data_IF_780411839272
#
_entry.id   IF_780411839272
#
_cell.length_a   1.000
_cell.length_b   1.000
_cell.length_c   1.000
_cell.angle_alpha   90.00
_cell.angle_beta   90.00
_cell.angle_gamma   90.00
#
_symmetry.space_group_name_H-M   'P 1'
#
loop_
_entity.id
_entity.type
_entity.pdbx_description
1 polymer ?
#
# COMPACT_ATOMS: atom_id res chain seq x y z
N UNK A 1 -6.99 6.72 7.17
CA UNK A 1 -5.70 6.68 7.82
C UNK A 1 -4.66 6.69 6.11
N UNK A 2 -4.94 6.30 4.90
CA UNK A 2 -4.01 6.03 4.00
C UNK A 2 -4.11 7.35 3.05
N UNK A 3 -5.38 8.29 3.25
CA UNK A 3 -5.75 9.27 2.21
C UNK A 3 -5.05 10.65 1.51
N UNK A 4 -3.13 10.37 2.45
CA UNK A 4 -2.16 10.96 1.75
C UNK A 4 -1.62 10.74 0.95
N UNK A 5 -1.66 9.21 0.60
CA UNK A 5 -0.66 8.03 -0.20
C UNK A 5 -1.69 8.36 -1.55
N UNK A 6 -2.71 9.21 -2.05
CA UNK A 6 -3.29 9.17 -3.55
C UNK A 6 -4.56 9.95 -3.49
N UNK A 7 -5.03 10.49 -4.27
CA UNK A 7 -6.27 11.46 -4.04
C UNK A 7 -7.42 11.19 -5.51
N UNK A 8 -6.86 10.39 -6.49
CA UNK A 8 -7.93 10.18 -7.74
C UNK A 8 -8.79 9.35 -7.43
N UNK A 9 -8.78 8.51 -7.20
CA UNK A 9 -9.58 7.09 -6.75
C UNK A 9 -9.34 6.01 -5.47
N UNK A 10 -11.02 5.48 -5.21
CA UNK A 10 -10.73 5.04 -3.68
C UNK A 10 -11.41 4.00 -4.15
N UNK A 11 -11.38 2.77 -3.60
CA UNK A 11 -12.47 1.86 -4.41
C UNK A 11 -11.63 0.67 -3.06
N UNK A 12 -13.10 -0.21 -2.97
CA UNK A 12 -13.11 -0.96 -1.43
C UNK A 12 -13.96 -2.15 -2.21
N UNK A 13 -13.57 -3.61 -1.44
CA UNK A 13 -14.52 -4.52 -1.65
C UNK A 13 -14.42 -5.37 -0.75
N UNK A 14 -15.61 -6.22 -0.33
CA UNK A 14 -15.83 -6.83 0.73
C UNK A 14 -16.72 -8.49 0.68
N UNK A 15 -16.77 -9.09 0.95
CA UNK A 15 -17.06 -10.55 0.86
C UNK A 15 -17.72 -10.82 2.17
N UNK A 16 -18.94 -11.18 2.00
CA UNK A 16 -20.12 -12.28 2.81
C UNK A 16 -20.00 -13.11 2.59
N UNK A 17 -19.57 -14.09 3.57
CA UNK A 17 -19.62 -15.80 3.45
C UNK A 17 -21.02 -16.18 3.47
N UNK A 18 -22.12 -15.40 4.69
CA UNK A 18 -23.24 -16.22 4.90
C UNK A 18 -24.48 -15.95 3.19
N UNK A 19 -23.84 -14.92 2.23
CA UNK A 19 -24.21 -14.52 0.81
C UNK A 19 -23.95 -15.40 0.23
N UNK A 20 -22.66 -15.53 -0.39
CA UNK A 20 -21.21 -16.10 -0.57
C UNK A 20 -21.38 -15.25 -2.12
N UNK A 21 -21.27 -14.05 -1.42
CA UNK A 21 -21.09 -12.62 -2.16
C UNK A 21 -19.60 -11.48 -1.81
N UNK A 22 -19.46 -11.36 -3.18
CA UNK A 22 -18.51 -10.03 -3.39
C UNK A 22 -19.28 -9.04 -3.79
N UNK A 23 -18.97 -7.45 -2.60
CA UNK A 23 -19.05 -6.57 -3.56
C UNK A 23 -17.96 -5.42 -3.60
N UNK A 24 -18.37 -4.64 -4.65
CA UNK A 24 -17.48 -3.59 -5.12
C UNK A 24 -17.83 -2.64 -5.19
N UNK A 25 -17.23 -1.39 -5.10
CA UNK A 25 -17.52 0.27 -5.14
C UNK A 25 -16.22 0.80 -5.13
N UNK A 26 -15.83 1.12 -6.30
CA UNK A 26 -14.72 2.41 -6.82
C UNK A 26 -15.31 3.69 -6.96
N UNK A 27 -14.76 4.65 -5.90
CA UNK A 27 -15.09 6.24 -6.83
C UNK A 27 -13.99 7.30 -6.95
N UNK A 28 -14.21 8.15 -7.70
CA UNK A 28 -13.50 8.92 -8.17
C UNK A 28 -13.11 10.16 -6.78
N UNK A 29 -12.31 10.40 -6.46
CA UNK A 29 -11.35 11.42 -5.16
C UNK A 29 -11.62 12.70 -5.23
N UNK A 30 -11.02 13.37 -6.81
CA UNK A 30 -10.85 14.60 -6.89
C UNK A 30 -11.70 15.41 -6.46
N UNK A 31 -12.75 15.43 -6.25
CA UNK A 31 -14.20 15.92 -5.61
C UNK A 31 -14.62 16.25 -4.52
N UNK A 32 -13.52 14.83 -3.64
CA UNK A 32 -14.39 14.89 -2.38
C UNK A 32 -13.94 13.84 -1.47
N UNK A 33 -13.79 13.93 -0.28
CA UNK A 33 -13.00 12.94 0.31
C UNK A 33 -13.72 11.39 0.49
N UNK A 34 -12.68 10.14 0.57
CA UNK A 34 -12.86 9.22 0.88
C UNK A 34 -14.12 8.93 1.58
N UNK A 35 -14.18 8.97 2.61
CA UNK A 35 -15.59 8.74 3.50
C UNK A 35 -16.52 9.51 2.92
N UNK A 36 -16.99 10.77 2.89
CA UNK A 36 -18.17 11.23 2.00
C UNK A 36 -18.46 10.13 0.21
N UNK A 37 -17.82 9.80 -0.19
CA UNK A 37 -18.14 9.20 -1.64
C UNK A 37 -18.18 8.06 -0.77
N UNK A 38 -17.76 7.07 -0.15
CA UNK A 38 -18.16 6.16 0.41
C UNK A 38 -19.38 6.15 1.70
N UNK A 39 -19.98 6.83 1.80
CA UNK A 39 -21.09 6.86 2.90
C UNK A 39 -22.29 6.42 2.66
N UNK A 40 -22.61 6.51 1.68
CA UNK A 40 -23.76 5.89 0.57
C UNK A 40 -24.02 4.23 0.46
N UNK A 41 -22.66 3.81 0.35
CA UNK A 41 -22.11 2.42 -0.62
C UNK A 41 -22.11 1.48 1.11
N UNK A 42 -22.22 2.02 2.29
CA UNK A 42 -22.27 1.26 3.44
C UNK A 42 -22.60 0.08 3.65
N UNK A 43 -24.17 0.45 3.57
CA UNK A 43 -25.33 -0.65 3.35
C UNK A 43 -25.15 -1.90 2.77
N UNK A 44 -24.59 -1.61 1.19
CA UNK A 44 -24.02 -2.46 0.30
C UNK A 44 -22.65 -3.12 1.15
N UNK A 45 -22.04 -3.07 1.83
CA UNK A 45 -21.11 -3.46 2.19
C UNK A 45 -21.11 -4.79 3.00
N UNK A 46 -21.41 -5.71 3.07
CA UNK A 46 -21.79 -6.96 4.13
C UNK A 46 -20.56 -7.82 4.33
N UNK A 47 -20.67 -8.45 5.09
CA UNK A 47 -19.85 -9.52 5.54
C UNK A 47 -18.64 -9.11 6.44
N UNK A 48 -17.64 -9.82 6.93
CA UNK A 48 -16.39 -9.36 7.82
C UNK A 48 -15.09 -9.32 7.43
N UNK A 49 -14.73 -9.56 6.26
CA UNK A 49 -13.50 -9.44 5.42
C UNK A 49 -13.84 -8.49 4.38
N UNK A 50 -12.83 -7.65 4.28
CA UNK A 50 -12.51 -6.94 3.20
C UNK A 50 -11.12 -6.20 2.99
N UNK A 51 -10.86 -5.51 1.33
CA UNK A 51 -9.78 -4.71 1.01
C UNK A 51 -10.09 -3.38 0.72
N UNK A 52 -9.24 -2.37 0.56
CA UNK A 52 -9.47 -1.23 0.28
C UNK A 52 -8.30 -0.44 -0.43
N UNK A 53 -8.65 0.53 -0.92
CA UNK A 53 -7.55 1.39 -1.89
C UNK A 53 -7.42 2.64 -2.23
N UNK A 54 -6.57 3.61 -2.06
CA UNK A 54 -6.36 4.88 -2.68
C UNK A 54 -5.61 4.67 -3.59
N UNK A 55 -5.70 5.01 -4.74
CA UNK A 55 -4.83 5.00 -6.20
C UNK A 55 -4.91 6.41 -6.88
N UNK A 56 -3.95 6.77 -7.22
CA UNK A 56 -3.69 7.83 -8.37
C UNK A 56 -3.76 7.34 -9.83
N UNK A 57 -3.82 6.07 -10.06
CA UNK A 57 -3.66 5.45 -11.81
C UNK A 57 -4.79 4.56 -11.74
N UNK A 58 -5.09 3.55 -11.07
CA UNK A 58 -5.68 1.60 -11.24
C UNK A 58 -7.03 1.94 -10.75
N UNK A 59 -8.21 1.87 -11.66
CA UNK A 59 -9.56 1.47 -10.87
C UNK A 59 -8.86 0.29 -10.26
N UNK A 60 -9.43 0.35 -8.89
CA UNK A 60 -9.47 -1.17 -8.09
C UNK A 60 -10.35 -0.78 -6.95
N UNK A 61 -10.87 -2.18 -6.30
CA UNK A 61 -10.33 -3.58 -6.56
C UNK A 61 -10.70 -3.79 -7.75
N UNK A 62 -10.08 -5.23 -8.12
CA UNK A 62 -10.11 -6.02 -9.65
C UNK A 62 -10.70 -7.05 -8.42
N UNK A 63 -12.18 -7.62 -9.24
CA UNK A 63 -12.79 -8.63 -9.11
C UNK A 63 -12.38 -9.81 -10.46
N UNK A 64 -11.79 -10.91 -10.35
CA UNK A 64 -11.75 -11.97 -10.99
C UNK A 64 -12.19 -13.58 -10.75
N UNK A 65 -13.03 -14.51 -11.37
CA UNK A 65 -13.40 -15.21 -11.46
C UNK A 65 -12.53 -16.20 -12.28
N UNK A 66 -11.75 -17.35 -11.57
CA UNK A 66 -10.69 -18.16 -12.26
C UNK A 66 -11.08 -19.20 -11.90
N UNK A 67 -10.46 -20.55 -12.30
CA UNK A 67 -9.54 -21.79 -11.74
C UNK A 67 -9.33 -21.59 -10.35
N UNK A 68 -8.75 -20.69 -9.88
CA UNK A 68 -8.73 -20.69 -8.36
C UNK A 68 -9.90 -20.61 -7.30
N UNK A 69 -10.67 -20.22 -7.89
CA UNK A 69 -12.27 -19.55 -7.40
C UNK A 69 -12.32 -18.02 -7.61
N UNK A 70 -13.37 -17.03 -7.23
CA UNK A 70 -13.95 -15.82 -7.26
C UNK A 70 -12.91 -15.21 -5.83
N UNK A 71 -12.26 -13.69 -6.96
CA UNK A 71 -11.18 -13.29 -5.40
C UNK A 71 -11.49 -11.88 -6.20
N UNK A 72 -10.96 -10.92 -4.87
CA UNK A 72 -10.46 -9.52 -5.05
C UNK A 72 -9.20 -9.15 -5.05
N UNK A 73 -8.58 -8.11 -5.44
CA UNK A 73 -7.31 -7.87 -5.61
C UNK A 73 -7.30 -6.64 -5.49
N UNK A 74 -6.25 -5.94 -4.30
CA UNK A 74 -5.43 -4.56 -4.73
C UNK A 74 -4.37 -5.13 -4.81
N UNK A 75 -3.43 -3.73 -5.55
CA UNK A 75 -1.85 -3.54 -5.50
C UNK A 75 -1.53 -2.04 -5.28
N UNK A 76 -0.58 -2.47 -4.76
CA UNK A 76 0.66 -0.82 -4.81
C UNK A 76 2.00 -1.26 -6.10
N UNK A 77 2.25 -1.20 -6.96
CA UNK A 77 2.93 -1.58 -8.22
C UNK A 77 3.33 -0.41 -8.74
N UNK A 78 4.75 -0.37 -9.29
CA UNK A 78 5.31 -0.53 -10.02
C UNK A 78 6.03 -1.23 -11.34
N UNK A 79 5.45 -1.18 -12.55
CA UNK A 79 5.54 -2.53 -13.22
C UNK A 79 6.51 -1.58 -14.48
N UNK A 80 7.61 -1.94 -14.71
CA UNK A 80 8.26 -1.44 -15.58
C UNK A 80 8.24 -1.79 -17.04
N UNK A 81 8.03 -3.30 -17.10
CA UNK A 81 7.73 -4.00 -18.56
C UNK A 81 6.38 -4.39 -19.17
N UNK A 82 5.39 -3.72 -18.67
CA UNK A 82 3.74 -3.85 -18.62
C UNK A 82 3.33 -4.19 -20.37
N UNK A 83 3.93 -3.47 -21.41
CA UNK A 83 4.01 -3.86 -22.76
C UNK A 83 4.54 -5.00 -22.71
N UNK A 84 5.45 -5.98 -22.80
CA UNK A 84 5.84 -6.77 -22.75
C UNK A 84 4.78 -8.11 -21.93
N UNK A 85 4.55 -8.08 -21.03
CA UNK A 85 3.49 -8.63 -20.18
C UNK A 85 1.92 -8.71 -20.61
N UNK A 86 1.78 -7.53 -21.55
CA UNK A 86 0.49 -7.67 -21.70
C UNK A 86 0.41 -8.26 -22.95
N UNK A 87 2.02 -8.07 -24.07
CA UNK A 87 1.80 -9.10 -25.67
C UNK A 87 1.44 -10.57 -25.00
N UNK A 88 2.80 -11.07 -23.79
CA UNK A 88 2.76 -12.39 -23.27
C UNK A 88 1.07 -13.07 -22.96
N UNK A 89 0.50 -12.03 -22.24
CA UNK A 89 -0.80 -12.72 -22.02
C UNK A 89 -1.65 -12.20 -22.85
N UNK A 90 -1.74 -11.95 -23.71
CA UNK A 90 -2.72 -12.11 -24.93
C UNK A 90 -2.17 -13.38 -25.85
N UNK A 91 -0.75 -13.31 -25.99
CA UNK A 91 -0.42 -14.39 -27.06
C UNK A 91 -0.80 -15.85 -26.32
N UNK A 92 -1.66 -16.06 -24.43
CA UNK A 92 -1.93 -17.06 -24.12
C UNK A 92 -3.23 -17.05 -24.55
N UNK A 93 -4.17 -16.08 -25.24
CA UNK A 93 -5.59 -16.00 -25.49
C UNK A 93 -6.19 -15.40 -24.07
N UNK A 94 -5.40 -14.44 -23.29
CA UNK A 94 -5.91 -13.92 -22.27
C UNK A 94 -6.53 -12.54 -22.53
N UNK A 95 -7.40 -12.00 -21.59
CA UNK A 95 -8.23 -11.02 -22.29
C UNK A 95 -8.31 -9.88 -21.10
N UNK A 96 -8.07 -8.00 -21.17
CA UNK A 96 -8.27 -7.35 -20.61
C UNK A 96 -9.53 -6.66 -20.39
N UNK A 97 -10.55 -6.62 -19.45
CA UNK A 97 -11.59 -6.03 -19.18
C UNK A 97 -11.88 -4.67 -18.77
N UNK A 98 -11.10 -4.29 -17.99
CA UNK A 98 -10.47 -3.22 -17.13
C UNK A 98 -9.48 -2.02 -17.78
N UNK A 99 -10.24 -1.19 -18.09
CA UNK A 99 -8.91 -0.08 -18.72
C UNK A 99 -8.82 1.35 -17.69
N UNK A 100 -7.61 1.12 -17.02
CA UNK A 100 -7.01 2.69 -16.39
C UNK A 100 -6.77 3.91 -17.60
N UNK A 101 -7.38 4.39 -17.34
CA UNK A 101 -7.16 6.31 -18.77
C UNK A 101 -7.01 5.88 -19.62
N UNK A 102 -7.66 4.54 -20.10
CA UNK A 102 -6.98 4.01 -21.46
C UNK A 102 -5.83 3.61 -21.69
N UNK A 103 -5.43 3.11 -20.94
CA UNK A 103 -4.00 2.22 -20.68
C UNK A 103 -4.36 0.67 -19.91
N UNK A 104 -3.49 -0.13 -19.97
CA UNK A 104 -3.60 -1.47 -19.31
C UNK A 104 -3.85 -0.99 -18.09
N UNK A 105 -4.98 -1.82 -17.20
CA UNK A 105 -5.17 -1.91 -15.91
C UNK A 105 -3.84 -3.00 -15.24
N UNK A 106 -2.93 -2.07 -14.50
CA UNK A 106 -1.86 -2.86 -13.85
C UNK A 106 -2.34 -3.88 -13.02
N UNK A 107 -3.18 -3.66 -12.15
CA UNK A 107 -3.99 -4.77 -11.10
C UNK A 107 -4.59 -5.78 -12.04
N UNK A 108 -5.44 -5.52 -13.11
CA UNK A 108 -5.53 -6.47 -14.02
C UNK A 108 -4.67 -7.38 -14.26
N UNK A 109 -3.77 -7.25 -14.81
CA UNK A 109 -1.95 -7.85 -15.56
C UNK A 109 -1.75 -8.81 -14.65
N UNK A 110 -1.84 -8.20 -12.52
CA UNK A 110 -1.42 -8.68 -12.00
C UNK A 110 -1.91 -10.14 -11.47
N UNK A 111 -3.17 -9.86 -11.89
CA UNK A 111 -4.64 -10.75 -11.61
C UNK A 111 -4.08 -12.06 -12.49
N UNK A 112 -4.25 -11.62 -13.89
CA UNK A 112 -4.18 -12.49 -14.52
C UNK A 112 -2.80 -13.46 -14.63
N UNK A 113 -1.53 -12.55 -13.96
CA UNK A 113 -0.71 -12.96 -13.74
C UNK A 113 -0.80 -14.53 -12.98
N UNK A 114 -1.28 -14.23 -11.58
CA UNK A 114 -1.57 -14.70 -10.80
C UNK A 114 -2.25 -16.26 -11.22
N UNK A 115 -3.45 -16.52 -12.08
CA UNK A 115 -4.29 -16.93 -13.04
C UNK A 115 -3.60 -17.88 -13.62
N UNK A 116 -2.17 -17.64 -13.86
CA UNK A 116 -1.47 -18.71 -14.64
C UNK A 116 -0.72 -19.98 -14.04
N UNK A 117 -1.09 -19.41 -11.96
CA UNK A 117 -0.34 -20.77 -11.18
C UNK A 117 -1.28 -21.11 -10.85
N UNK A 118 -1.24 -22.68 -10.13
CA UNK A 118 -2.16 -23.83 -10.00
C UNK A 118 -2.62 -23.18 -9.15
N UNK A 119 -2.08 -22.31 -7.63
CA UNK A 119 -2.85 -21.92 -6.90
C UNK A 119 -2.25 -20.38 -6.27
N UNK A 120 -2.70 -19.49 -5.94
CA UNK A 120 -2.38 -18.20 -5.41
C UNK A 120 -0.70 -18.37 -5.38
N UNK A 121 0.06 -19.25 -4.66
CA UNK A 121 1.25 -19.36 -4.05
C UNK A 121 1.92 -19.38 -5.06
N UNK A 122 1.86 -20.35 -6.27
CA UNK A 122 2.69 -20.22 -7.35
C UNK A 122 2.08 -19.41 -8.59
N UNK A 123 1.02 -18.36 -8.45
CA UNK A 123 0.34 -17.22 -9.23
C UNK A 123 1.37 -16.43 -8.21
N UNK A 124 1.31 -16.10 -7.39
CA UNK A 124 2.40 -14.84 -6.83
C UNK A 124 3.63 -15.23 -7.16
N UNK A 125 4.46 -15.86 -7.09
CA UNK A 125 5.00 -16.51 -7.48
C UNK A 125 6.12 -16.15 -8.95
N UNK A 126 4.93 -16.54 -10.09
CA UNK A 126 4.72 -15.84 -11.29
C UNK A 126 5.04 -14.44 -11.29
N UNK A 127 4.28 -13.78 -10.55
CA UNK A 127 4.41 -12.28 -10.61
C UNK A 127 5.57 -11.77 -10.29
N UNK A 128 6.34 -12.53 -8.74
CA UNK A 128 7.38 -12.24 -8.33
C UNK A 128 8.82 -12.53 -8.98
N UNK A 129 8.74 -13.58 -10.35
CA UNK A 129 9.73 -13.82 -11.07
C UNK A 129 10.01 -12.82 -12.70
N UNK A 130 8.31 -12.73 -12.82
CA UNK A 130 8.13 -11.94 -14.19
C UNK A 130 8.09 -10.26 -14.43
N UNK A 131 7.68 -9.65 -12.99
CA UNK A 131 7.82 -8.28 -12.93
C UNK A 131 8.98 -7.39 -12.39
N UNK A 132 9.08 -6.46 -13.55
CA UNK A 132 10.45 -5.80 -13.63
C UNK A 132 9.70 -4.71 -12.84
N UNK A 133 10.21 -4.62 -11.29
CA UNK A 133 9.87 -3.59 -10.91
C UNK A 133 9.30 -3.71 -9.29
N UNK A 134 7.92 -3.16 -8.56
CA UNK A 134 7.99 -3.64 -7.54
C UNK A 134 6.22 -3.96 -7.41
N UNK A 135 5.72 -4.98 -6.82
CA UNK A 135 4.31 -5.22 -6.54
C UNK A 135 4.10 -6.24 -5.16
N UNK A 136 3.53 -4.72 -4.53
CA UNK A 136 2.84 -5.63 -3.03
C UNK A 136 1.29 -5.64 -3.30
N UNK A 137 0.85 -7.05 -2.77
CA UNK A 137 -0.56 -6.54 -3.22
C UNK A 137 -1.05 -7.55 -1.66
N UNK A 138 -2.87 -7.38 -1.76
CA UNK A 138 -3.72 -8.16 -0.90
C UNK A 138 -4.46 -8.84 -1.91
N UNK A 139 -5.13 -9.55 -1.49
CA UNK A 139 -6.15 -10.39 -2.32
C UNK A 139 -7.26 -11.32 -1.38
N UNK A 140 -8.55 -10.54 -1.61
CA UNK A 140 -9.60 -10.99 -0.70
C UNK A 140 -9.88 -12.50 -1.36
N UNK A 141 -10.53 -13.34 -0.36
CA UNK A 141 -11.12 -14.23 -1.07
C UNK A 141 -12.12 -15.12 -0.26
N UNK A 142 -12.88 -16.18 -0.29
CA UNK A 142 -14.26 -16.60 0.23
C UNK A 142 -13.16 -17.60 1.62
N UNK A 143 -11.77 -17.62 1.40
CA UNK A 143 -10.64 -18.68 2.36
C UNK A 143 -9.83 -17.57 3.53
N UNK A 144 -10.39 -16.25 3.37
CA UNK A 144 -9.55 -15.32 4.17
C UNK A 144 -8.74 -14.28 3.20
N UNK A 145 -7.94 -13.17 3.66
CA UNK A 145 -7.28 -12.75 2.89
C UNK A 145 -5.65 -12.60 2.89
N UNK A 146 -5.02 -12.55 1.46
CA UNK A 146 -3.81 -13.24 1.30
C UNK A 146 -2.76 -12.01 1.88
N UNK A 147 -1.90 -11.60 2.05
CA UNK A 147 -1.34 -10.51 2.07
C UNK A 147 0.28 -11.01 1.65
N UNK A 148 0.58 -10.31 0.68
CA UNK A 148 2.26 -10.88 -0.40
C UNK A 148 3.12 -9.42 -0.50
N UNK A 149 3.79 -9.49 0.17
CA UNK A 149 4.95 -8.12 0.39
C UNK A 149 5.92 -8.19 -1.22
N UNK A 150 5.97 -7.29 -1.98
CA UNK A 150 6.52 -7.29 -3.09
C UNK A 150 8.36 -8.01 -2.84
N UNK A 151 9.03 -8.12 -3.66
CA UNK A 151 9.99 -9.56 -3.85
C UNK A 151 10.84 -9.02 -3.11
N UNK A 152 11.78 -7.65 -3.33
CA UNK A 152 12.24 -7.16 -2.54
C UNK A 152 12.12 -6.31 -1.34
N UNK A 153 10.65 -6.27 -0.78
CA UNK A 153 10.52 -5.61 0.25
C UNK A 153 10.44 -4.25 0.61
N UNK A 154 10.41 -3.70 -0.99
CA UNK A 154 10.12 -2.19 -1.59
C UNK A 154 8.76 -1.23 -0.94
N UNK A 155 7.89 -2.02 -0.67
CA UNK A 155 6.86 -1.85 -0.33
C UNK A 155 6.20 -2.88 0.72
N UNK A 156 6.68 -2.08 2.35
CA UNK A 156 5.74 -2.33 3.54
C UNK A 156 4.11 -3.38 3.33
N UNK A 157 3.95 -4.18 4.32
CA UNK A 157 3.32 -4.71 4.51
C UNK A 157 3.31 -4.79 5.99
N UNK A 158 2.08 -4.64 6.85
CA UNK A 158 2.37 -4.73 8.07
C UNK A 158 0.99 -5.38 8.29
N UNK A 159 1.10 -6.10 9.56
CA UNK A 159 0.12 -6.83 10.11
C UNK A 159 -0.10 -6.41 11.53
N UNK A 160 -1.60 -6.09 11.82
CA UNK A 160 -1.83 -5.73 13.09
C UNK A 160 -3.14 -6.44 13.52
N UNK A 161 -2.94 -7.33 14.78
CA UNK A 161 -3.98 -7.90 15.51
C UNK A 161 -4.67 -7.48 16.68
N UNK A 162 -6.44 -7.49 16.89
CA UNK A 162 -6.27 -7.48 17.85
C UNK A 162 -7.53 -9.01 18.32
N UNK A 163 -8.34 -8.66 19.34
CA UNK A 163 -8.91 -9.85 19.73
C UNK A 163 -9.46 -10.88 19.05
N UNK A 164 -10.14 -10.06 18.01
CA UNK A 164 -11.11 -11.02 16.97
C UNK A 164 -10.64 -10.52 15.98
N UNK A 165 -9.50 -9.96 15.65
CA UNK A 165 -9.43 -9.86 14.04
C UNK A 165 -8.12 -9.45 13.24
N UNK A 166 -7.93 -9.74 12.44
CA UNK A 166 -6.64 -9.22 11.67
C UNK A 166 -6.68 -7.96 10.76
N UNK A 167 -5.69 -7.42 10.36
CA UNK A 167 -5.50 -6.40 9.46
C UNK A 167 -4.30 -6.22 8.79
N UNK A 168 -4.02 -6.34 7.43
CA UNK A 168 -2.98 -5.36 6.95
C UNK A 168 -2.99 -4.46 6.39
N UNK A 169 -2.13 -3.40 6.37
CA UNK A 169 -1.93 -2.24 6.11
C UNK A 169 -0.37 -1.62 5.26
N UNK A 170 -0.53 -0.58 4.58
CA UNK A 170 1.17 -0.24 4.14
C UNK A 170 1.56 1.27 4.87
N UNK A 171 0.92 1.26 5.85
CA UNK A 171 1.04 2.23 6.89
C UNK A 171 0.61 1.92 8.32
N UNK A 172 1.34 1.72 9.06
CA UNK A 172 1.30 1.33 10.40
C UNK A 172 0.70 2.37 11.36
N UNK A 173 0.17 3.51 11.42
CA UNK A 173 -0.01 4.57 11.90
C UNK A 173 -1.96 4.01 11.90
N UNK A 174 -1.85 3.70 11.11
CA UNK A 174 -3.83 3.45 10.93
C UNK A 174 -4.17 1.91 12.01
N UNK A 175 -3.08 1.29 12.45
CA UNK A 175 -3.68 0.28 13.74
C UNK A 175 -3.75 1.23 15.34
N UNK A 176 -3.19 1.94 15.59
CA UNK A 176 -3.39 2.44 16.93
C UNK A 176 -4.62 3.20 17.32
N UNK A 177 -5.05 3.48 16.11
CA UNK A 177 -6.37 4.82 15.70
C UNK A 177 -7.34 3.82 15.70
N UNK A 178 -7.26 2.15 15.62
CA UNK A 178 -8.08 1.38 15.15
C UNK A 178 -8.30 0.37 16.28
N UNK A 179 -7.58 0.49 17.16
CA UNK A 179 -7.14 -0.34 18.30
C UNK A 179 -6.73 -1.86 17.93
N UNK A 180 -6.11 -1.53 16.55
CA UNK A 180 -5.09 -2.67 16.42
C UNK A 180 -3.25 -2.55 17.44
N UNK A 181 -2.86 -3.97 17.90
CA UNK A 181 -1.73 -3.50 17.54
C UNK A 181 -0.54 -4.28 16.76
N UNK A 182 0.80 -3.69 16.40
CA UNK A 182 1.41 -3.93 15.25
C UNK A 182 1.33 -5.10 15.76
N UNK A 183 1.92 -6.70 14.78
CA UNK A 183 1.98 -7.92 15.13
C UNK A 183 3.19 -8.01 14.55
N UNK A 184 3.20 -7.74 13.43
CA UNK A 184 5.15 -7.51 12.83
C UNK A 184 4.70 -7.07 10.99
N UNK A 185 5.91 -6.95 10.63
CA UNK A 185 5.87 -6.45 9.59
C UNK A 185 6.41 -7.56 8.84
N UNK A 186 5.74 -8.37 7.41
CA UNK A 186 6.17 -9.43 6.43
C UNK A 186 7.70 -9.08 5.68
N UNK A 187 8.41 -9.89 5.83
CA UNK A 187 9.49 -9.73 5.38
C UNK A 187 9.34 -9.70 3.64
N UNK A 188 10.62 -9.57 2.53
CA UNK A 188 10.95 -9.37 1.44
C UNK A 188 10.19 -10.90 0.65
N UNK A 189 9.28 -10.31 -0.27
CA UNK A 189 8.72 -11.91 -0.74
C UNK A 189 7.85 -12.32 0.09
N UNK A 190 7.36 -12.29 1.44
CA UNK A 190 6.39 -13.29 1.92
C UNK A 190 5.37 -13.16 1.26
N UNK A 191 4.40 -14.16 1.46
CA UNK A 191 3.51 -14.36 1.64
C UNK A 191 2.37 -15.52 2.41
N UNK A 192 1.59 -14.41 3.25
CA UNK A 192 0.55 -14.69 3.94
C UNK A 192 -1.34 -15.24 3.98
N UNK A 193 -1.33 -15.66 4.86
CA UNK A 193 -3.11 -16.30 4.49
C UNK A 193 -3.31 -15.97 5.99
N UNK A 194 -4.32 -14.69 5.83
CA UNK A 194 -5.01 -14.06 6.78
C UNK A 194 -6.48 -14.62 7.27
N UNK A 195 -6.62 -14.92 8.47
CA UNK A 195 -8.03 -15.42 9.19
C UNK A 195 -7.99 -15.36 10.38
N UNK A 196 -9.92 -14.96 10.98
CA UNK A 196 -9.84 -14.55 12.18
C UNK A 196 -9.21 -15.28 12.98
N UNK A 197 -8.76 -16.38 12.89
CA UNK A 197 -8.05 -17.53 13.76
C UNK A 197 -6.57 -17.62 14.04
N UNK A 198 -5.80 -16.79 12.70
CA UNK A 198 -4.48 -16.04 12.81
C UNK A 198 -4.02 -15.98 11.12
N UNK A 199 -2.70 -16.34 11.39
CA UNK A 199 -1.99 -15.97 10.36
C UNK A 199 -0.72 -17.07 9.88
N UNK A 200 -1.27 -17.49 8.68
CA UNK A 200 -0.57 -18.55 7.92
C UNK A 200 0.71 -18.60 7.27
N UNK A 201 1.95 -18.94 7.37
CA UNK A 201 2.91 -18.14 6.07
C UNK A 201 3.10 -19.24 4.88
N UNK A 202 2.46 -18.75 3.66
CA UNK A 202 2.44 -19.43 2.68
C UNK A 202 3.60 -19.94 1.93
N UNK A 203 4.78 -18.51 1.97
CA UNK A 203 5.76 -18.16 1.65
C UNK A 203 6.50 -17.52 2.23
N UNK A 204 7.44 -18.59 3.11
CA UNK A 204 8.46 -18.04 4.08
C UNK A 204 9.39 -16.19 3.00
N UNK A 205 9.84 -14.65 3.89
CA UNK A 205 10.49 -13.96 3.80
C UNK A 205 11.87 -14.74 2.81
N UNK A 206 12.46 -14.22 1.87
CA UNK A 206 13.65 -13.82 1.33
C UNK A 206 14.78 -12.98 2.40
N UNK A 207 15.96 -13.76 1.84
CA UNK A 207 16.88 -12.60 2.81
C UNK A 207 17.37 -11.46 2.02
N UNK A 208 17.07 -10.72 0.87
CA UNK A 208 17.55 -9.77 0.13
C UNK A 208 15.94 -8.26 0.37
N UNK A 209 16.66 -7.57 0.99
CA UNK A 209 15.77 -6.17 1.32
C UNK A 209 16.45 -5.05 0.54
N UNK A 210 15.42 -4.68 -0.32
CA UNK A 210 15.43 -3.04 -1.11
C UNK A 210 14.67 -2.19 -0.34
N UNK A 211 14.54 -1.83 0.57
CA UNK A 211 13.09 -0.91 0.83
C UNK A 211 13.36 0.24 0.58
N UNK A 212 12.20 0.80 0.20
CA UNK A 212 12.02 2.07 -0.70
C UNK A 212 12.73 3.28 0.67
N UNK A 213 13.52 3.72 0.80
CA UNK A 213 13.94 5.15 1.04
C UNK A 213 13.08 6.67 1.52
N UNK A 214 12.08 6.68 0.32
CA UNK A 214 11.20 7.79 -0.19
C UNK A 214 9.68 7.73 1.27
N UNK A 215 10.28 6.37 1.86
CA UNK A 215 8.64 6.13 2.81
C UNK A 215 8.82 7.08 3.97
N UNK A 216 10.48 7.13 4.28
CA UNK A 216 11.00 8.31 5.14
C UNK A 216 11.15 9.47 4.72
N UNK A 217 11.57 9.80 3.86
CA UNK A 217 12.04 10.86 2.83
C UNK A 217 10.67 11.63 2.99
N UNK A 218 9.86 11.15 2.52
CA UNK A 218 8.50 12.21 1.34
C UNK A 218 7.08 11.24 1.87
N UNK A 219 6.79 10.01 1.39
CA UNK A 219 5.70 9.09 1.40
C UNK A 219 4.89 9.58 2.72
N UNK A 220 5.85 8.67 3.70
CA UNK A 220 5.17 8.30 4.95
C UNK A 220 4.72 9.24 6.03
N UNK A 221 3.36 8.76 6.70
CA UNK A 221 3.12 9.65 7.73
C UNK A 221 3.68 9.59 8.57
N UNK A 222 3.93 10.86 9.58
CA UNK A 222 4.87 11.08 10.27
C UNK A 222 4.83 10.65 11.24
N UNK A 223 3.60 9.65 12.21
CA UNK A 223 3.11 8.76 13.34
C UNK A 223 3.82 7.40 13.07
N UNK A 224 3.77 7.09 11.48
CA UNK A 224 4.19 5.76 11.00
C UNK A 224 5.36 4.84 11.19
N UNK A 225 5.45 3.69 11.55
CA UNK A 225 6.95 3.52 11.65
C UNK A 225 6.93 2.56 10.16
N UNK A 226 8.20 2.25 9.64
CA UNK A 226 8.46 1.08 8.94
C UNK A 226 9.79 0.05 9.31
N UNK A 227 9.90 -0.85 9.08
CA UNK A 227 10.74 -1.53 9.65
C UNK A 227 11.00 -1.38 11.14
N UNK A 228 10.14 -0.71 12.01
CA UNK A 228 10.75 -0.51 13.34
C UNK A 228 11.10 0.90 13.74
N UNK A 229 11.44 1.74 12.14
CA UNK A 229 11.78 3.00 12.49
C UNK A 229 10.81 4.14 12.54
N UNK A 230 10.66 4.98 13.26
CA UNK A 230 9.37 6.25 12.89
C UNK A 230 10.15 7.14 12.06
N UNK A 231 9.42 7.70 11.57
CA UNK A 231 9.05 8.68 10.11
C UNK A 231 9.64 10.09 10.60
N UNK A 232 8.76 10.39 11.61
CA UNK A 232 9.35 11.62 11.83
C UNK A 232 10.90 11.86 12.84
N UNK A 233 10.88 10.96 13.42
CA UNK A 233 12.46 10.71 13.97
C UNK A 233 13.52 10.16 13.03
N UNK A 234 13.44 9.74 11.76
CA UNK A 234 14.16 9.72 10.23
C UNK A 234 14.24 11.06 9.95
N UNK A 235 13.28 11.66 9.89
CA UNK A 235 13.72 12.70 9.00
C UNK A 235 14.40 14.03 10.24
N UNK A 236 13.73 14.18 11.51
CA UNK A 236 14.94 14.61 11.73
C UNK A 236 16.18 14.60 12.51
N UNK A 237 16.60 13.36 12.15
CA UNK A 237 18.24 12.35 12.22
C UNK A 237 18.60 13.29 10.60
N UNK A 238 18.03 13.08 9.86
CA UNK A 238 18.22 13.12 8.31
C UNK A 238 18.47 14.77 8.61
N UNK A 239 17.76 15.55 8.70
CA UNK A 239 17.82 16.70 9.05
C UNK A 239 19.27 17.40 9.92
N UNK A 240 19.38 16.87 10.88
CA UNK A 240 20.60 17.36 11.64
C UNK A 240 21.66 16.42 11.24
N UNK A 241 22.03 15.55 10.27
CA UNK A 241 23.23 15.27 9.98
C UNK A 241 23.90 16.39 8.71
N UNK A 242 22.45 16.78 7.99
CA UNK A 242 22.14 17.77 6.74
C UNK A 242 23.16 19.26 7.56
N UNK A 243 22.25 19.41 8.61
CA UNK A 243 22.63 21.05 9.07
C UNK A 243 24.34 21.10 10.21
N UNK A 244 24.60 19.76 10.29
CA UNK A 244 25.79 19.46 10.89
C UNK A 244 26.91 19.69 9.51
N UNK A 245 26.66 19.23 8.03
CA UNK A 245 27.63 19.69 6.94
C UNK A 245 27.76 20.59 5.78
N UNK A 246 26.67 21.20 6.49
CA UNK A 246 26.17 22.57 5.46
C UNK A 246 26.98 24.06 5.91
N UNK A 247 27.69 24.35 5.20
CA UNK A 247 28.84 25.02 5.48
C UNK A 247 28.06 26.84 5.04
N UNK A 248 26.68 26.96 4.69
CA UNK A 248 26.28 27.98 4.42
C UNK A 248 25.88 28.87 5.49
N UNK A 249 26.02 30.07 5.58
CA UNK A 249 25.36 31.09 6.45
C UNK A 249 24.25 31.36 6.16
N UNK A 250 22.95 30.88 7.18
CA UNK A 250 21.43 31.43 7.16
C UNK A 250 21.01 31.63 8.81
N UNK A 251 19.87 32.51 8.15
CA UNK A 251 19.81 33.12 10.15
C UNK A 251 18.27 32.08 10.55
N UNK A 252 17.90 31.10 9.75
CA UNK A 252 16.86 30.30 10.44
C UNK A 252 16.35 29.16 9.28
N UNK A 253 16.44 28.07 9.92
CA UNK A 253 15.36 27.03 9.48
C UNK A 253 14.07 26.84 9.16
N UNK A 254 13.20 26.66 8.22
CA UNK A 254 11.90 26.50 7.37
C UNK A 254 11.37 25.72 6.85
N UNK A 255 10.85 24.54 7.09
CA UNK A 255 9.83 23.35 6.58
C UNK A 255 9.11 23.45 6.00
N UNK A 256 9.13 22.99 4.15
CA UNK A 256 8.30 23.12 3.68
C UNK A 256 6.79 22.03 4.02
N UNK A 257 5.68 22.47 4.31
CA UNK A 257 4.90 21.25 4.96
C UNK A 257 4.30 20.51 3.93
N UNK A 258 4.17 19.19 4.56
CA UNK A 258 4.26 18.47 6.25
C UNK A 258 5.35 18.06 5.99
N UNK A 259 5.70 17.24 5.08
CA UNK A 259 6.87 16.10 5.02
C UNK A 259 8.47 16.86 5.18
N UNK A 260 8.59 18.07 5.07
CA UNK A 260 10.16 18.75 4.92
C UNK A 260 9.97 19.43 6.65
N UNK A 261 8.99 19.29 7.49
CA UNK A 261 8.72 20.03 9.16
C UNK A 261 9.86 19.27 9.62
N UNK A 262 9.96 17.99 9.78
CA UNK A 262 10.86 17.15 10.70
C UNK A 262 12.61 17.47 10.13
N UNK A 263 12.54 17.41 8.83
CA UNK A 263 13.99 17.84 8.57
C UNK A 263 14.38 19.21 8.58
N UNK A 264 13.47 19.90 8.85
CA UNK A 264 13.94 21.28 8.53
C UNK A 264 13.82 22.00 10.42
N UNK A 265 13.09 21.06 11.42
CA UNK A 265 13.73 20.75 13.08
C UNK A 265 14.77 20.97 13.13
N UNK A 266 15.41 19.46 12.42
CA UNK A 266 16.87 18.47 12.45
C UNK A 266 17.66 19.62 12.27
N UNK A 267 17.50 20.29 10.83
CA UNK A 267 18.75 20.99 10.31
C UNK A 267 18.83 22.35 11.16
N UNK A 268 17.63 22.49 12.27
CA UNK A 268 18.27 24.09 12.72
C UNK A 268 19.15 23.42 13.98
N UNK A 269 18.78 22.45 14.26
CA UNK A 269 19.40 21.96 15.52
C UNK A 269 21.20 21.53 15.50
N UNK A 270 21.27 20.86 14.18
CA UNK A 270 22.68 20.33 13.86
C UNK A 270 22.97 21.66 13.30
N UNK A 271 22.55 22.35 12.92
CA UNK A 271 22.87 23.96 12.47
C UNK A 271 23.67 25.12 13.60
N UNK A 272 22.84 24.46 14.63
CA UNK A 272 22.51 25.87 15.83
C UNK A 272 22.23 26.67 15.66
N UNK A 273 20.62 27.02 14.89
CA UNK A 273 19.90 28.17 14.40
C UNK A 273 18.52 27.98 14.86
N UNK A 274 17.55 28.88 14.66
CA UNK A 274 16.35 29.04 15.39
C UNK A 274 15.50 28.49 14.06
N UNK A 275 14.40 26.94 14.56
CA UNK A 275 13.62 27.02 13.54
C UNK A 275 12.39 28.25 13.60
N UNK A 276 11.91 28.53 12.64
CA UNK A 276 10.93 29.35 12.59
C UNK A 276 9.45 28.29 10.86
N UNK A 277 8.65 28.84 11.65
CA UNK A 277 7.34 28.18 10.51
C UNK A 277 7.11 29.58 9.76
N UNK A 278 7.79 29.55 8.40
CA UNK A 278 7.54 30.69 7.90
C UNK A 278 6.92 30.44 6.62
N UNK A 279 6.44 29.15 6.24
CA UNK A 279 5.12 28.56 5.41
C UNK A 279 4.66 27.76 5.86
N UNK A 280 3.26 28.17 5.54
CA UNK A 280 2.19 27.43 5.62
C UNK A 280 1.56 26.95 4.72
N UNK A 281 0.69 25.93 4.98
CA UNK A 281 -0.51 25.11 4.07
C UNK A 281 -1.41 25.68 4.09
N UNK A 282 -2.14 26.62 2.66
CA UNK A 282 -3.33 26.60 2.78
C UNK A 282 -4.51 26.17 1.89
N UNK A 283 -5.28 25.17 2.82
CA UNK A 283 -6.23 24.42 2.19
C UNK A 283 -7.06 24.70 2.42
N UNK A 284 -8.15 25.25 1.24
CA UNK A 284 -9.63 26.11 1.42
C UNK A 284 -10.39 24.60 1.39
#
# INVERSE_FOLDING_TARGET
YHSHLGTRRGGMATYDSEANQFCRSIHNLESSYFRTKFERDLDKFTGRSGIGIISDTDAQPIIINSHLGRFAIVTVAKICNIDELERELLDCNMHFAELSSGTTNQTELIALLITQGKDFTEGIENVYRKVKGSCSMLILTDDGLIAARDRLGRTPIVIGRKEDAYAAASESSAFPNLDYEIDRYLGPGEIVRIRPEGVEVLRPAGEEMQICSFLWVYYGFPTSCYEGRNVEEMRNRMGYDMGLSDDTEVDYSCGIPDSGIGMAIGYAEGKGIPYRRAISKYTP
#
